data_IF_278052902642
#
_entry.id   IF_278052902642
#
_cell.length_a   1.000
_cell.length_b   1.000
_cell.length_c   1.000
_cell.angle_alpha   90.00
_cell.angle_beta   90.00
_cell.angle_gamma   90.00
#
_symmetry.space_group_name_H-M   'P 1'
#
loop_
_entity.id
_entity.type
_entity.pdbx_description
1 polymer ?
#
# COMPACT_ATOMS: atom_id res chain seq x y z
N UNK A 1 9.33 31.75 -14.56
CA UNK A 1 9.85 30.98 -13.51
C UNK A 1 8.43 30.10 -12.85
N UNK A 2 8.83 28.94 -13.07
CA UNK A 2 7.02 27.84 -12.89
C UNK A 2 7.53 28.01 -11.23
N UNK A 3 6.42 28.18 -10.42
CA UNK A 3 6.28 27.45 -9.28
C UNK A 3 6.04 26.17 -8.70
N UNK A 4 7.36 25.65 -8.69
CA UNK A 4 7.56 24.25 -8.30
C UNK A 4 6.95 24.38 -7.03
N UNK A 5 5.18 23.85 -7.13
CA UNK A 5 4.44 23.64 -5.53
C UNK A 5 5.40 22.40 -5.08
N UNK A 6 6.25 22.55 -3.87
CA UNK A 6 6.63 21.57 -3.13
C UNK A 6 5.41 20.96 -2.99
N UNK A 7 4.39 19.95 -3.46
CA UNK A 7 3.64 19.68 -2.89
C UNK A 7 4.55 18.50 -1.71
N UNK A 8 3.51 18.31 -0.35
CA UNK A 8 4.14 17.73 0.35
C UNK A 8 4.43 16.24 0.24
N UNK A 9 5.79 15.82 1.01
CA UNK A 9 5.77 14.48 0.31
C UNK A 9 5.16 13.67 1.25
N UNK A 10 4.57 12.47 0.37
CA UNK A 10 3.56 11.19 0.96
C UNK A 10 4.11 10.61 2.05
N UNK A 11 3.37 10.71 3.15
CA UNK A 11 3.70 9.69 4.55
C UNK A 11 4.19 8.23 4.01
N UNK A 12 3.94 8.08 3.35
CA UNK A 12 3.82 6.28 2.55
C UNK A 12 3.76 6.47 1.00
N UNK A 13 4.62 6.19 0.55
CA UNK A 13 3.87 5.76 -1.00
C UNK A 13 4.91 4.72 -1.57
N UNK A 14 4.09 3.65 -2.07
CA UNK A 14 4.86 2.16 -2.58
C UNK A 14 4.77 2.19 -4.25
N UNK A 15 5.09 3.57 -4.76
CA UNK A 15 5.41 3.53 -6.40
C UNK A 15 4.14 2.79 -6.87
N UNK A 16 4.49 2.66 -8.05
CA UNK A 16 3.68 1.96 -9.01
C UNK A 16 3.90 0.70 -9.15
N UNK A 17 3.95 -0.41 -7.66
CA UNK A 17 4.12 -1.64 -7.52
C UNK A 17 3.20 -2.22 -7.05
N UNK A 18 2.46 -1.51 -6.34
CA UNK A 18 1.25 -2.37 -5.83
C UNK A 18 -0.04 -3.20 -6.43
N UNK A 19 0.28 -4.58 -5.71
CA UNK A 19 -0.98 -5.13 -6.41
C UNK A 19 -2.22 -5.07 -5.12
N UNK A 20 -2.93 -5.13 -5.88
CA UNK A 20 -4.49 -4.21 -4.59
C UNK A 20 -5.77 -5.43 -5.61
N UNK A 21 -6.08 -5.86 -4.58
CA UNK A 21 -7.42 -7.10 -4.64
C UNK A 21 -8.23 -7.23 -3.20
N UNK A 22 -9.62 -7.32 -3.91
CA UNK A 22 -10.50 -7.37 -3.07
C UNK A 22 -11.20 -8.71 -3.26
N UNK A 23 -11.68 -9.71 -2.39
CA UNK A 23 -11.69 -10.60 -2.58
C UNK A 23 -11.29 -11.63 -3.57
N UNK A 24 -11.96 -11.97 -4.68
CA UNK A 24 -11.15 -12.55 -5.95
C UNK A 24 -10.63 -11.60 -6.89
N UNK A 25 -10.68 -10.47 -6.80
CA UNK A 25 -11.13 -9.75 -7.91
C UNK A 25 -9.69 -9.11 -7.61
N UNK A 26 -8.91 -9.00 -8.38
CA UNK A 26 -7.41 -8.47 -8.97
C UNK A 26 -7.95 -6.57 -9.44
N UNK A 27 -7.43 -5.48 -8.63
CA UNK A 27 -8.35 -4.14 -9.33
C UNK A 27 -6.54 -4.17 -10.03
N UNK A 28 -5.72 -4.50 -9.70
CA UNK A 28 -4.43 -4.02 -10.41
C UNK A 28 -3.67 -4.69 -9.88
N UNK A 29 -2.21 -4.69 -10.81
CA UNK A 29 -1.66 -5.47 -10.52
C UNK A 29 0.32 -4.45 -10.16
N UNK A 30 0.13 -3.44 -10.67
CA UNK A 30 1.07 -2.78 -10.79
C UNK A 30 0.39 -0.74 -10.38
N UNK A 31 -0.14 -1.40 -8.98
CA UNK A 31 -1.23 -0.05 -8.76
C UNK A 31 -0.02 1.13 -7.85
N UNK A 32 -0.88 1.61 -7.25
CA UNK A 32 0.07 2.87 -5.74
C UNK A 32 -1.01 2.84 -4.67
N UNK A 33 -0.30 2.66 -3.55
CA UNK A 33 -0.76 2.73 -2.15
C UNK A 33 -0.40 4.06 -1.81
N UNK A 34 -0.73 5.28 -1.37
CA UNK A 34 -0.15 6.44 -0.92
C UNK A 34 -1.07 6.94 0.33
N UNK A 35 0.27 7.51 1.01
CA UNK A 35 -0.69 8.20 2.45
C UNK A 35 -0.41 9.50 2.39
N UNK A 36 -1.08 10.51 2.47
CA UNK A 36 -0.73 12.03 2.26
C UNK A 36 -1.48 13.17 2.75
N UNK A 37 -1.41 13.92 3.71
CA UNK A 37 -2.29 14.65 4.19
C UNK A 37 -2.99 14.08 5.07
N UNK A 38 -2.97 13.06 5.63
CA UNK A 38 -3.83 12.00 6.61
C UNK A 38 -4.87 11.33 5.67
N UNK A 39 -4.59 11.01 4.59
CA UNK A 39 -5.37 10.49 4.12
C UNK A 39 -4.54 9.24 3.06
N UNK A 40 -5.31 8.32 3.05
CA UNK A 40 -5.20 6.77 2.03
C UNK A 40 -5.72 6.53 1.04
N UNK A 41 -4.99 6.49 0.02
CA UNK A 41 -5.12 6.68 -1.91
C UNK A 41 -4.69 4.96 -2.19
N UNK A 42 -5.81 4.21 -2.83
CA UNK A 42 -5.77 3.01 -3.47
C UNK A 42 -6.03 3.55 -4.98
N UNK A 43 -4.94 3.29 -6.18
CA UNK A 43 -4.74 3.49 -6.87
C UNK A 43 -4.71 2.36 -8.05
N UNK A 44 -5.21 2.75 -8.82
CA UNK A 44 -5.07 1.53 -10.32
C UNK A 44 -3.30 2.47 -11.00
N UNK A 45 -2.86 1.67 -12.27
CA UNK A 45 -1.87 2.05 -12.97
C UNK A 45 -1.69 3.31 -13.50
N UNK A 46 -3.09 3.32 -14.04
CA UNK A 46 -3.66 4.95 -15.13
C UNK A 46 -3.53 5.83 -13.90
N UNK A 47 -3.59 6.18 -12.52
CA UNK A 47 -3.55 6.96 -12.29
C UNK A 47 -5.44 6.90 -11.15
N UNK A 48 -6.29 5.93 -11.62
CA UNK A 48 -7.81 5.98 -11.43
C UNK A 48 -7.81 5.33 -9.97
N UNK A 49 -8.66 6.64 -9.27
CA UNK A 49 -8.83 5.89 -7.72
C UNK A 49 -9.55 4.24 -7.58
N UNK A 50 -9.06 3.94 -7.07
CA UNK A 50 -9.85 2.30 -6.07
C UNK A 50 -10.81 2.97 -5.55
N UNK A 51 -10.09 3.41 -4.25
CA UNK A 51 -10.79 3.79 -2.78
C UNK A 51 -9.44 4.79 -2.22
N UNK A 52 -10.14 5.71 -1.27
CA UNK A 52 -9.60 6.57 -0.30
C UNK A 52 -10.38 6.98 0.87
N UNK A 53 -9.58 6.93 1.96
CA UNK A 53 -10.52 7.19 3.29
C UNK A 53 -9.42 8.23 3.99
N UNK A 54 -10.05 9.42 5.07
CA UNK A 54 -9.21 9.28 5.93
C UNK A 54 -8.38 8.41 6.54
N UNK A 55 -6.84 8.69 7.25
CA UNK A 55 -6.39 7.70 7.39
C UNK A 55 -7.17 6.82 9.19
N UNK A 56 -7.54 8.13 9.66
CA UNK A 56 -8.26 7.77 11.48
C UNK A 56 -9.50 6.61 10.57
N UNK A 57 -10.06 6.41 9.24
CA UNK A 57 -11.28 5.54 9.36
C UNK A 57 -10.61 4.42 8.70
N UNK A 58 -9.51 4.10 8.11
CA UNK A 58 -8.72 2.88 8.32
C UNK A 58 -8.39 2.00 8.92
N UNK A 59 -8.41 0.84 8.90
CA UNK A 59 -8.14 -0.17 9.40
C UNK A 59 -6.99 -1.14 8.88
N UNK A 60 -5.85 -1.18 9.45
CA UNK A 60 -4.67 -1.96 8.27
C UNK A 60 -4.71 -3.59 9.21
N UNK A 61 -4.67 -4.46 9.01
CA UNK A 61 -4.51 -5.96 10.05
C UNK A 61 -3.06 -6.47 8.94
N UNK A 62 -2.22 -7.06 9.90
CA UNK A 62 -1.48 -8.44 9.81
C UNK A 62 -2.00 -9.43 8.65
N UNK A 63 -2.06 -9.63 7.31
CA UNK A 63 -2.94 -10.41 6.63
C UNK A 63 -2.97 -12.12 7.09
N UNK A 64 -3.13 -12.70 6.75
CA UNK A 64 -2.99 -14.06 6.74
C UNK A 64 -1.49 -15.01 5.92
N UNK A 65 -0.89 -15.45 6.72
CA UNK A 65 0.09 -15.69 5.63
C UNK A 65 0.16 -16.65 4.57
N UNK A 66 -0.54 -16.57 3.20
CA UNK A 66 -0.02 -17.27 2.32
C UNK A 66 1.11 -17.26 1.78
N UNK A 67 1.79 -18.86 1.35
CA UNK A 67 3.00 -18.51 1.11
C UNK A 67 4.30 -18.53 1.85
N UNK A 68 4.17 -17.75 2.94
CA UNK A 68 5.03 -17.47 4.12
C UNK A 68 4.97 -15.69 3.55
N UNK A 69 4.29 -15.10 2.52
CA UNK A 69 4.44 -13.75 2.22
C UNK A 69 3.20 -12.65 3.74
N UNK A 70 4.17 -11.62 4.14
CA UNK A 70 2.48 -11.62 5.09
C UNK A 70 2.51 -10.21 4.11
N UNK A 71 1.14 -10.35 3.38
CA UNK A 71 0.33 -9.09 2.71
C UNK A 71 -0.50 -8.74 3.63
N UNK A 72 -0.40 -7.39 4.00
CA UNK A 72 -1.30 -6.52 4.61
C UNK A 72 -2.67 -6.51 4.04
N UNK A 73 -3.75 -6.89 5.14
CA UNK A 73 -4.92 -6.29 4.81
C UNK A 73 -5.59 -5.18 5.18
N UNK A 74 -5.79 -4.48 4.18
CA UNK A 74 -6.27 -2.63 4.32
C UNK A 74 -8.18 -2.55 4.00
N UNK A 75 -8.15 -2.48 5.10
CA UNK A 75 -10.22 -1.87 5.11
C UNK A 75 -10.35 -0.54 5.01
N UNK A 76 -10.82 0.10 3.86
CA UNK A 76 -11.36 1.05 3.35
C UNK A 76 -12.65 1.33 3.23
N UNK A 77 -13.27 2.05 4.12
CA UNK A 77 -14.89 2.56 3.51
C UNK A 77 -15.78 1.01 3.37
N UNK A 78 -15.24 -0.10 5.19
CA UNK A 78 -16.20 -1.07 4.97
C UNK A 78 -15.28 -2.26 3.79
N UNK A 79 -14.89 -1.96 2.89
CA UNK A 79 -14.16 -2.77 2.20
C UNK A 79 -13.19 -3.38 2.28
N UNK A 80 -12.39 -5.02 2.35
CA UNK A 80 -11.43 -5.25 2.57
C UNK A 80 -10.10 -5.46 1.36
N UNK A 81 -9.27 -4.94 0.92
CA UNK A 81 -8.18 -5.08 0.23
C UNK A 81 -7.03 -6.22 0.77
N UNK A 82 -6.59 -7.02 -0.23
CA UNK A 82 -5.42 -7.11 0.23
C UNK A 82 -3.96 -6.60 -0.53
N UNK A 83 -3.23 -6.01 -0.41
CA UNK A 83 -2.20 -5.14 -0.69
C UNK A 83 -0.94 -5.91 -0.58
N UNK A 84 -0.56 -5.84 -1.61
CA UNK A 84 1.38 -6.29 -1.83
C UNK A 84 2.00 -5.29 -2.22
N UNK A 85 3.37 -4.72 -1.22
CA UNK A 85 3.00 -3.21 -1.82
C UNK A 85 4.63 -3.24 -2.45
N UNK A 86 5.32 -3.56 -2.18
CA UNK A 86 7.01 -3.28 -2.95
C UNK A 86 7.44 -4.84 -3.51
N UNK A 87 6.91 -5.74 -3.77
CA UNK A 87 7.39 -7.50 -3.75
C UNK A 87 7.58 -7.66 -5.33
N UNK A 88 6.48 -6.75 -6.38
CA UNK A 88 6.44 -6.74 -7.87
C UNK A 88 7.48 -5.99 -8.51
N UNK A 89 8.12 -4.89 -7.76
CA UNK A 89 9.29 -4.31 -7.38
C UNK A 89 10.71 -5.30 -7.34
N UNK A 90 10.47 -5.48 -6.11
CA UNK A 90 11.68 -6.72 -5.97
C UNK A 90 12.29 -7.76 -6.94
N UNK A 91 10.65 -8.29 -7.61
CA UNK A 91 11.18 -8.98 -8.53
C UNK A 91 11.35 -8.98 -9.60
N UNK A 92 11.17 -7.69 -10.27
CA UNK A 92 11.48 -6.90 -11.25
C UNK A 92 13.35 -6.43 -11.26
N UNK A 93 13.19 -6.23 -9.99
CA UNK A 93 15.11 -5.98 -10.00
C UNK A 93 15.98 -7.00 -10.07
N UNK A 94 15.69 -8.07 -10.07
CA UNK A 94 16.35 -9.46 -9.99
C UNK A 94 16.37 -9.83 -8.83
N UNK A 95 15.42 -9.56 -7.80
CA UNK A 95 15.45 -10.46 -5.93
C UNK A 95 15.34 -11.51 -6.04
N UNK A 96 15.59 -12.66 -5.37
CA UNK A 96 15.27 -13.92 -4.77
C UNK A 96 13.91 -13.25 -4.10
N UNK A 97 12.88 -14.76 -4.14
CA UNK A 97 11.70 -14.50 -3.50
C UNK A 97 11.57 -14.29 -2.13
N UNK A 98 12.73 -14.76 -1.35
CA UNK A 98 13.25 -14.44 -0.01
C UNK A 98 13.24 -13.01 0.20
N UNK A 99 14.09 -12.53 -0.76
CA UNK A 99 14.34 -11.18 -0.16
C UNK A 99 13.43 -10.31 -0.87
N UNK A 100 12.74 -10.25 -2.18
CA UNK A 100 11.46 -9.82 -1.82
C UNK A 100 9.95 -9.89 -0.25
N UNK A 101 10.13 -10.81 0.07
CA UNK A 101 9.74 -10.86 0.86
C UNK A 101 10.04 -10.32 2.31
N UNK A 102 11.33 -10.46 2.70
CA UNK A 102 11.62 -9.59 3.65
C UNK A 102 11.54 -8.19 3.55
N UNK A 103 12.00 -7.71 2.51
CA UNK A 103 11.55 -6.03 1.90
C UNK A 103 10.08 -5.88 1.82
N UNK A 104 9.15 -6.71 1.56
CA UNK A 104 7.49 -6.38 1.41
C UNK A 104 7.27 -6.51 3.07
N UNK A 105 8.05 -7.32 4.11
CA UNK A 105 7.71 -7.04 5.46
C UNK A 105 8.27 -6.21 6.16
N UNK A 106 9.10 -5.22 5.97
CA UNK A 106 9.81 -3.93 6.61
C UNK A 106 8.80 -3.05 5.56
N UNK A 107 8.33 -2.85 4.44
CA UNK A 107 8.01 -2.08 3.86
C UNK A 107 6.45 -1.80 4.57
N UNK A 108 5.42 -3.45 4.94
CA UNK A 108 4.38 -3.45 5.34
C UNK A 108 4.97 -2.41 7.28
N UNK A 109 5.62 -2.78 7.83
CA UNK A 109 6.17 -2.62 9.50
C UNK A 109 5.89 -0.65 9.02
N UNK A 110 6.51 -0.02 8.19
CA UNK A 110 6.34 1.31 7.76
C UNK A 110 5.14 1.52 7.89
N UNK A 111 3.95 0.97 7.09
CA UNK A 111 3.05 1.26 6.60
C UNK A 111 2.17 1.12 7.83
N UNK A 112 2.49 -0.12 8.99
CA UNK A 112 1.23 0.10 10.19
C UNK A 112 2.37 0.87 10.75
N UNK A 113 3.26 1.61 11.10
CA UNK A 113 3.85 2.60 11.56
C UNK A 113 2.84 4.35 11.20
N UNK A 114 2.80 4.30 10.08
CA UNK A 114 2.38 5.58 9.39
C UNK A 114 0.71 5.26 9.81
N UNK A 115 -0.33 4.36 9.66
CA UNK A 115 -1.47 4.48 9.86
C UNK A 115 -1.81 4.51 10.90
N UNK A 116 -0.98 4.11 11.75
CA UNK A 116 -0.65 4.15 13.31
C UNK A 116 -0.78 5.86 14.00
N UNK A 117 -0.05 6.30 13.69
CA UNK A 117 0.74 7.36 13.71
C UNK A 117 -0.12 8.62 13.65
N UNK A 118 -1.10 8.09 11.91
CA UNK A 118 -2.08 9.23 11.76
C UNK A 118 -3.28 8.85 12.25
N UNK A 119 -3.20 7.89 13.14
CA UNK A 119 -4.80 7.96 14.04
C UNK A 119 -5.65 6.11 13.20
N UNK A 120 -5.08 5.77 12.66
CA UNK A 120 -5.85 4.52 11.95
C UNK A 120 -5.45 3.13 13.09
N UNK A 121 -6.19 2.33 12.62
CA UNK A 121 -6.29 1.11 13.37
C UNK A 121 -5.12 0.39 13.02
N UNK A 122 -4.14 -0.03 13.29
CA UNK A 122 -2.97 -0.50 12.37
C UNK A 122 -2.70 -1.42 13.61
#
# INVERSE_FOLDING_TARGET
>A
MSDSSNAPEPDFDSGPWATIASGMKVHTKRGRLVISEGHLGLLRENGDLIDSAPVSAVQVKKGFTYSMSSIPTIIVNSTKYKVMVSYELSLERGLGDEQAKEIQAEDNEKLFAVVRGLGGKA
#
